data_IF_259596802076
#
_entry.id   IF_259596802076
#
_cell.length_a   1.000
_cell.length_b   1.000
_cell.length_c   1.000
_cell.angle_alpha   90.00
_cell.angle_beta   90.00
_cell.angle_gamma   90.00
#
_symmetry.space_group_name_H-M   'P 1'
#
loop_
_entity.id
_entity.type
_entity.pdbx_description
1 polymer ?
#
# COMPACT_ATOMS: atom_id res chain seq x y z
N UNK A 1 -9.67 -34.59 -24.83
CA UNK A 1 -10.06 -32.81 -24.78
C UNK A 1 -10.34 -32.62 -25.98
N UNK A 2 -11.79 -32.14 -26.44
CA UNK A 2 -12.03 -31.92 -28.06
C UNK A 2 -11.62 -30.29 -27.93
N UNK A 3 -10.35 -30.21 -28.79
CA UNK A 3 -10.19 -28.63 -28.62
C UNK A 3 -11.11 -28.39 -30.00
N UNK A 4 -12.23 -27.71 -29.82
CA UNK A 4 -12.59 -26.60 -30.52
C UNK A 4 -12.06 -25.19 -31.19
N UNK A 5 -11.56 -25.40 -32.30
CA UNK A 5 -11.06 -24.42 -33.02
C UNK A 5 -11.90 -22.73 -33.02
N UNK A 6 -12.86 -22.63 -32.50
CA UNK A 6 -13.66 -21.70 -32.11
C UNK A 6 -12.71 -19.90 -32.00
N UNK A 7 -12.85 -19.31 -32.38
CA UNK A 7 -11.66 -17.50 -32.38
C UNK A 7 -13.00 -16.90 -32.59
N UNK A 8 -13.39 -15.80 -32.25
CA UNK A 8 -13.80 -14.95 -32.37
C UNK A 8 -13.20 -13.71 -32.79
N UNK A 9 -13.35 -13.17 -33.66
CA UNK A 9 -12.30 -12.00 -33.90
C UNK A 9 -12.63 -10.65 -33.87
N UNK A 10 -12.10 -9.87 -33.04
CA UNK A 10 -12.31 -9.20 -32.39
C UNK A 10 -13.22 -7.84 -33.40
N UNK A 11 -12.47 -7.74 -34.41
CA UNK A 11 -13.22 -7.31 -35.98
C UNK A 11 -14.51 -7.71 -36.13
N UNK A 12 -14.58 -9.27 -35.92
CA UNK A 12 -16.05 -9.34 -36.50
C UNK A 12 -17.05 -9.07 -35.52
N UNK A 13 -16.94 -9.01 -34.28
CA UNK A 13 -17.89 -8.32 -33.48
C UNK A 13 -18.28 -7.08 -33.64
N UNK A 14 -17.00 -6.35 -33.54
CA UNK A 14 -16.88 -4.84 -33.74
C UNK A 14 -18.02 -4.19 -34.81
N UNK A 15 -17.91 -5.23 -36.16
CA UNK A 15 -18.65 -5.06 -37.44
C UNK A 15 -20.17 -5.45 -37.35
N UNK A 16 -20.64 -6.45 -36.04
CA UNK A 16 -21.70 -6.77 -36.00
C UNK A 16 -22.90 -5.50 -34.99
N UNK A 17 -21.80 -5.13 -34.12
CA UNK A 17 -22.28 -4.24 -33.01
C UNK A 17 -22.64 -2.82 -33.09
N UNK A 18 -22.14 -2.07 -34.38
CA UNK A 18 -22.83 -0.78 -35.06
C UNK A 18 -23.07 0.00 -33.65
N UNK A 19 -22.04 0.25 -32.70
CA UNK A 19 -22.06 1.48 -32.06
C UNK A 19 -20.57 1.25 -30.95
N UNK A 20 -19.50 2.30 -30.55
CA UNK A 20 -18.93 2.25 -29.62
C UNK A 20 -19.10 1.79 -28.37
N UNK A 21 -19.24 0.46 -27.47
CA UNK A 21 -19.21 0.05 -26.72
C UNK A 21 -17.59 -0.54 -26.69
N UNK A 22 -17.14 -0.26 -25.58
CA UNK A 22 -15.67 -1.14 -25.55
C UNK A 22 -15.82 -2.30 -24.57
N UNK A 23 -16.17 -3.16 -25.24
CA UNK A 23 -16.82 -4.82 -24.30
C UNK A 23 -15.47 -5.04 -23.77
N UNK A 24 -15.74 -5.29 -22.37
CA UNK A 24 -13.99 -6.39 -22.06
C UNK A 24 -13.73 -7.75 -22.92
N UNK A 25 -12.49 -7.94 -22.75
CA UNK A 25 -12.05 -9.28 -23.46
C UNK A 25 -12.40 -10.43 -22.56
N UNK A 26 -13.54 -11.01 -23.81
CA UNK A 26 -13.94 -12.12 -22.95
C UNK A 26 -12.65 -13.15 -23.21
N UNK A 27 -12.83 -14.73 -22.28
CA UNK A 27 -11.60 -15.91 -22.12
C UNK A 27 -12.15 -15.97 -23.77
N UNK A 28 -13.33 -16.05 -24.11
CA UNK A 28 -13.55 -16.90 -25.79
C UNK A 28 -13.05 -16.18 -27.00
N UNK A 29 -12.03 -15.10 -26.85
CA UNK A 29 -11.78 -14.07 -27.46
C UNK A 29 -9.94 -14.51 -27.51
N UNK A 30 -9.43 -15.08 -26.75
CA UNK A 30 -8.24 -15.67 -26.54
C UNK A 30 -7.84 -17.12 -27.12
N UNK A 31 -7.30 -17.01 -28.15
CA UNK A 31 -6.91 -18.57 -28.98
C UNK A 31 -6.64 -19.21 -28.38
N UNK A 32 -6.89 -20.48 -28.33
CA UNK A 32 -6.54 -21.45 -27.57
C UNK A 32 -4.87 -21.72 -27.80
N UNK A 33 -4.53 -22.32 -26.84
CA UNK A 33 -3.07 -22.48 -26.51
C UNK A 33 -1.82 -20.93 -26.91
N UNK A 34 -2.33 -19.92 -26.60
CA UNK A 34 -2.07 -18.83 -26.00
C UNK A 34 -1.46 -18.70 -25.01
N UNK A 35 -0.32 -18.03 -24.31
CA UNK A 35 -0.03 -18.35 -22.90
C UNK A 35 -0.74 -16.99 -22.69
N UNK A 36 -1.66 -16.91 -21.60
CA UNK A 36 -2.27 -15.75 -21.35
C UNK A 36 -1.55 -14.18 -20.67
N UNK A 37 -0.37 -14.93 -19.93
CA UNK A 37 0.50 -13.70 -20.17
C UNK A 37 1.25 -13.03 -21.27
N UNK A 38 0.82 -13.06 -22.40
CA UNK A 38 1.43 -12.35 -23.53
C UNK A 38 0.19 -11.88 -24.15
N UNK A 39 -1.03 -11.59 -23.76
CA UNK A 39 -2.17 -11.15 -24.00
C UNK A 39 -2.50 -10.26 -23.42
N UNK A 40 -4.01 -9.17 -23.40
CA UNK A 40 -4.39 -8.18 -23.07
C UNK A 40 -4.81 -9.22 -22.08
N UNK A 41 -5.20 -9.96 -22.03
CA UNK A 41 -6.03 -10.99 -20.57
C UNK A 41 -5.28 -11.15 -19.85
N UNK A 42 -4.20 -10.78 -19.68
CA UNK A 42 -3.44 -11.12 -18.72
C UNK A 42 -3.66 -10.61 -17.05
N UNK A 43 -3.76 -11.42 -16.21
CA UNK A 43 -4.97 -10.96 -14.57
C UNK A 43 -3.11 -10.07 -14.39
N UNK A 44 -4.07 -8.87 -13.72
CA UNK A 44 -3.14 -7.81 -13.29
C UNK A 44 -2.60 -8.03 -12.30
N UNK A 45 -1.11 -8.05 -11.51
CA UNK A 45 -0.57 -8.91 -10.38
C UNK A 45 -0.55 -7.50 -9.78
N UNK A 46 -1.19 -7.45 -8.15
CA UNK A 46 -1.22 -6.69 -7.34
C UNK A 46 -1.01 -7.47 -5.63
N UNK A 47 -0.02 -6.77 -4.87
CA UNK A 47 0.63 -7.09 -3.93
C UNK A 47 0.08 -5.75 -2.53
N UNK A 48 -0.26 -6.26 -1.96
CA UNK A 48 -1.26 -5.37 -0.72
C UNK A 48 -0.78 -6.48 0.84
N UNK A 49 -0.22 -5.21 1.64
CA UNK A 49 -0.13 -6.03 3.04
C UNK A 49 -1.06 -5.08 3.79
N UNK A 50 -1.41 -5.59 4.44
CA UNK A 50 -2.09 -5.43 5.79
C UNK A 50 -1.53 -5.59 7.44
N UNK A 51 -1.52 -4.17 8.05
CA UNK A 51 -0.53 -4.69 8.88
C UNK A 51 -1.91 -4.57 10.44
N UNK A 52 -1.55 -5.59 11.05
CA UNK A 52 -2.39 -5.01 12.76
C UNK A 52 -1.22 -4.96 13.73
N UNK A 53 -1.50 -4.49 14.75
CA UNK A 53 0.31 -3.70 15.43
C UNK A 53 -0.59 -4.74 16.56
N UNK A 54 0.27 -4.48 17.53
CA UNK A 54 0.45 -5.38 18.83
C UNK A 54 -0.22 -6.63 19.19
N UNK A 55 -0.07 -7.40 17.53
CA UNK A 55 -0.18 -8.94 17.85
C UNK A 55 -1.66 -9.46 17.57
N UNK A 56 -1.69 -10.78 17.54
CA UNK A 56 -2.97 -11.57 17.34
C UNK A 56 -3.19 -12.67 18.86
N UNK A 57 -4.37 -13.15 19.43
CA UNK A 57 -4.43 -14.52 19.66
C UNK A 57 -4.42 -15.47 19.02
N UNK A 58 -3.18 -15.84 19.67
CA UNK A 58 -3.29 -17.21 18.28
C UNK A 58 -4.19 -18.46 18.35
N UNK A 59 -4.51 -18.71 19.25
CA UNK A 59 -5.77 -19.80 19.61
C UNK A 59 -6.82 -19.36 18.85
N UNK A 60 -7.36 -18.13 18.53
CA UNK A 60 -7.99 -17.60 17.50
C UNK A 60 -7.94 -17.08 15.84
N UNK A 61 -6.63 -17.21 15.77
CA UNK A 61 -6.16 -16.93 14.71
C UNK A 61 -5.42 -17.67 13.45
N UNK A 62 -5.39 -18.99 13.92
CA UNK A 62 -4.66 -20.17 13.60
C UNK A 62 -5.71 -21.16 13.30
N UNK A 63 -6.04 -21.76 12.16
CA UNK A 63 -6.93 -23.25 12.40
C UNK A 63 -6.21 -24.46 13.10
N UNK A 64 -7.36 -25.47 13.58
CA UNK A 64 -6.69 -26.43 14.73
C UNK A 64 -5.90 -27.64 14.24
N UNK A 65 -6.72 -27.62 12.34
CA UNK A 65 -5.45 -28.22 11.57
C UNK A 65 -5.02 -27.72 10.86
N UNK A 66 -4.10 -28.51 10.23
CA UNK A 66 -3.36 -28.54 8.54
C UNK A 66 -4.05 -28.91 7.47
N UNK A 67 -4.13 -28.39 6.23
CA UNK A 67 -5.00 -28.75 5.27
C UNK A 67 -6.03 -27.62 5.04
N UNK A 68 -6.64 -28.47 4.00
CA UNK A 68 -7.82 -27.18 3.19
C UNK A 68 -8.45 -26.42 4.74
N UNK A 69 -9.10 -25.48 4.35
CA UNK A 69 -9.96 -24.67 5.23
C UNK A 69 -11.55 -25.10 5.01
N UNK A 70 -12.15 -25.65 6.40
CA UNK A 70 -13.32 -26.35 6.20
C UNK A 70 -13.86 -25.21 6.66
N UNK A 71 -13.37 -24.57 7.91
CA UNK A 71 -14.11 -22.88 8.22
C UNK A 71 -13.19 -21.98 8.75
N UNK A 72 -12.99 -20.77 8.64
CA UNK A 72 -12.02 -19.82 9.08
C UNK A 72 -12.22 -19.67 10.24
N UNK A 73 -10.78 -19.18 11.06
CA UNK A 73 -10.78 -19.59 12.08
C UNK A 73 -11.81 -17.99 13.06
N UNK A 74 -11.98 -17.80 14.18
CA UNK A 74 -12.69 -16.52 14.75
C UNK A 74 -12.32 -15.14 14.34
N UNK A 75 -11.31 -15.07 14.33
CA UNK A 75 -10.98 -13.94 14.11
C UNK A 75 -10.73 -13.37 12.08
N UNK A 76 -10.59 -14.63 11.64
CA UNK A 76 -10.93 -14.38 10.12
C UNK A 76 -12.11 -14.66 9.39
N UNK A 77 -13.44 -14.85 10.19
CA UNK A 77 -14.83 -15.02 10.09
C UNK A 77 -15.16 -14.23 8.87
N UNK A 78 -14.74 -12.92 8.89
CA UNK A 78 -15.40 -11.95 7.81
C UNK A 78 -14.99 -12.19 6.07
N UNK A 79 -14.06 -13.13 6.38
CA UNK A 79 -13.64 -13.39 4.86
C UNK A 79 -13.86 -14.98 4.52
N UNK A 80 -14.95 -15.38 5.02
CA UNK A 80 -15.79 -16.80 4.39
C UNK A 80 -15.96 -17.16 3.36
N UNK A 81 -16.95 -15.90 2.73
CA UNK A 81 -17.10 -15.56 1.45
C UNK A 81 -15.81 -15.80 0.37
N UNK A 82 -14.40 -15.94 0.79
CA UNK A 82 -12.88 -15.54 0.02
C UNK A 82 -12.20 -16.84 0.88
N UNK A 83 -12.82 -18.12 1.76
CA UNK A 83 -11.93 -18.72 2.35
C UNK A 83 -11.37 -19.46 1.53
N UNK A 84 -11.68 -19.88 0.33
CA UNK A 84 -11.04 -20.76 -1.23
C UNK A 84 -9.70 -19.87 -1.77
N UNK A 85 -9.67 -18.16 -1.23
CA UNK A 85 -8.46 -17.33 -1.66
C UNK A 85 -7.64 -17.35 -0.48
N UNK A 86 -8.08 -18.08 0.95
CA UNK A 86 -6.90 -17.76 2.24
C UNK A 86 -6.04 -18.56 2.34
N UNK A 87 -4.51 -18.33 2.66
CA UNK A 87 -3.65 -19.19 3.01
C UNK A 87 -3.34 -18.67 4.27
N UNK A 88 -3.80 -19.44 5.12
CA UNK A 88 -2.62 -19.49 6.57
C UNK A 88 -1.45 -19.76 6.56
N UNK A 89 -0.49 -19.26 6.88
CA UNK A 89 0.97 -19.90 7.03
C UNK A 89 1.60 -19.81 8.52
N UNK A 90 1.58 -20.44 9.11
CA UNK A 90 2.83 -20.79 10.07
C UNK A 90 3.66 -21.42 10.41
N UNK A 91 4.40 -21.08 11.40
CA UNK A 91 5.90 -21.63 11.55
C UNK A 91 7.33 -20.09 10.95
N UNK A 92 6.46 -19.49 10.65
CA UNK A 92 7.50 -18.28 10.33
C UNK A 92 7.81 -17.41 11.60
N UNK A 93 8.98 -16.67 12.47
CA UNK A 93 9.71 -16.08 13.03
C UNK A 93 9.97 -15.08 12.53
N UNK A 94 10.23 -13.97 12.75
CA UNK A 94 10.92 -12.65 12.28
C UNK A 94 12.03 -13.00 13.41
N UNK A 95 13.26 -13.56 12.94
CA UNK A 95 14.80 -13.55 13.44
C UNK A 95 15.02 -12.54 13.64
N UNK A 96 15.25 -11.30 12.66
CA UNK A 96 15.57 -10.22 12.58
C UNK A 96 15.31 -9.47 13.99
N UNK A 97 14.52 -9.47 14.25
CA UNK A 97 13.29 -8.86 15.79
C UNK A 97 14.35 -9.20 16.96
N UNK A 98 14.23 -9.92 16.72
CA UNK A 98 15.66 -10.60 18.67
C UNK A 98 16.95 -10.14 18.48
N UNK A 99 17.63 -9.51 17.10
CA UNK A 99 18.87 -9.38 17.12
C UNK A 99 18.80 -7.87 17.14
N UNK A 100 17.61 -7.02 17.54
CA UNK A 100 18.07 -5.42 17.60
C UNK A 100 18.17 -5.83 19.02
N UNK A 101 19.10 -5.32 19.47
CA UNK A 101 19.56 -4.56 20.84
C UNK A 101 19.11 -3.34 20.73
N UNK A 102 17.84 -3.41 21.90
CA UNK A 102 17.32 -1.96 22.50
C UNK A 102 16.28 -1.97 22.22
N UNK A 103 15.48 -0.83 22.12
CA UNK A 103 14.09 -0.15 21.79
C UNK A 103 13.46 -1.59 22.26
N UNK A 104 11.86 -0.78 22.22
CA UNK A 104 10.88 -1.93 22.68
C UNK A 104 10.27 -3.09 21.86
N UNK A 105 9.76 -3.97 22.36
CA UNK A 105 9.28 -5.12 21.10
C UNK A 105 8.29 -4.91 20.07
N UNK A 106 7.81 -3.34 20.14
CA UNK A 106 6.77 -2.69 18.93
C UNK A 106 7.37 -2.07 18.24
N UNK A 107 8.67 -1.29 18.34
CA UNK A 107 9.77 -1.14 17.38
C UNK A 107 10.22 -2.19 16.71
N UNK A 108 10.56 -2.94 17.52
CA UNK A 108 11.06 -4.63 16.85
C UNK A 108 10.21 -5.01 15.88
N UNK A 109 8.79 -5.08 16.28
CA UNK A 109 7.60 -6.36 15.25
C UNK A 109 7.40 -4.67 14.31
N UNK A 110 7.03 -3.83 14.28
CA UNK A 110 7.16 -2.98 12.87
C UNK A 110 8.18 -2.67 12.23
N UNK A 111 9.36 -2.12 13.14
CA UNK A 111 10.93 -2.15 12.30
C UNK A 111 11.14 -3.10 11.20
N UNK A 112 11.09 -4.35 11.80
CA UNK A 112 11.75 -5.76 10.58
C UNK A 112 10.54 -6.36 9.80
N UNK A 113 9.79 -5.92 10.05
CA UNK A 113 8.56 -6.83 10.08
C UNK A 113 8.28 -6.76 8.24
N UNK A 114 8.62 -5.59 6.92
CA UNK A 114 8.90 -5.73 5.80
C UNK A 114 10.04 -5.56 5.17
N UNK A 115 11.17 -5.12 6.32
CA UNK A 115 12.88 -4.97 6.09
C UNK A 115 13.23 -6.32 6.48
N UNK A 116 13.13 -7.37 7.00
CA UNK A 116 13.35 -8.73 7.77
C UNK A 116 15.32 -8.32 8.48
N UNK A 117 15.07 -7.65 8.85
CA UNK A 117 16.66 -7.00 9.18
C UNK A 117 16.53 -6.63 10.22
N UNK A 118 17.88 -6.19 11.24
CA UNK A 118 17.96 -5.97 12.14
C UNK A 118 18.25 -3.82 12.28
N UNK A 119 17.59 -3.24 12.95
CA UNK A 119 17.70 -1.60 12.60
C UNK A 119 18.45 -1.15 13.35
N UNK A 120 19.14 -0.02 13.54
CA UNK A 120 19.68 0.98 13.98
C UNK A 120 19.17 1.51 15.41
N UNK A 121 19.19 1.60 16.97
CA UNK A 121 18.50 1.86 17.50
C UNK A 121 19.24 3.43 17.33
N UNK A 122 18.09 4.20 17.51
CA UNK A 122 18.27 5.93 17.71
C UNK A 122 16.82 6.57 18.19
N UNK A 123 16.74 7.51 18.51
CA UNK A 123 15.73 8.56 18.51
C UNK A 123 15.58 9.67 17.65
N UNK A 124 16.34 10.01 16.89
CA UNK A 124 16.81 10.93 15.59
C UNK A 124 16.12 10.59 14.42
N UNK A 125 16.45 11.55 13.43
CA UNK A 125 16.79 11.08 12.03
C UNK A 125 17.39 10.32 11.67
N UNK A 126 18.68 9.97 11.99
CA UNK A 126 19.82 9.02 11.92
C UNK A 126 19.07 6.97 11.93
N UNK A 127 18.00 7.45 11.03
CA UNK A 127 17.17 5.82 10.97
C UNK A 127 18.13 5.04 9.97
N UNK A 128 18.46 3.65 10.37
CA UNK A 128 18.90 2.93 9.19
C UNK A 128 18.48 1.57 9.90
N UNK A 129 17.64 0.97 8.82
CA UNK A 129 17.02 -0.59 8.31
C UNK A 129 17.96 -1.21 6.87
N UNK A 130 16.77 -1.48 6.33
CA UNK A 130 17.09 -1.71 5.04
C UNK A 130 15.99 -1.63 4.16
N UNK A 131 15.82 -1.41 2.74
CA UNK A 131 15.23 -1.95 1.36
C UNK A 131 13.61 -2.59 1.96
N UNK A 132 12.93 -2.60 2.39
CA UNK A 132 11.80 -3.40 2.43
C UNK A 132 10.79 -3.94 1.25
N UNK A 133 10.50 -5.29 1.28
CA UNK A 133 10.05 -6.10 0.20
C UNK A 133 9.12 -5.50 -0.47
N UNK A 134 8.29 -4.98 -0.28
CA UNK A 134 7.08 -4.39 -1.04
C UNK A 134 7.59 -2.68 -1.81
N UNK A 135 8.65 -2.51 -1.50
CA UNK A 135 9.39 -1.44 -2.41
C UNK A 135 10.85 -1.93 -3.36
N UNK A 136 10.49 -3.37 -3.26
CA UNK A 136 11.13 -4.31 -4.43
C UNK A 136 10.25 -4.41 -4.90
N UNK A 137 9.20 -5.28 -4.72
CA UNK A 137 8.47 -5.06 -5.90
C UNK A 137 7.82 -3.91 -6.48
N UNK A 138 8.09 -2.21 -6.09
CA UNK A 138 7.54 -1.25 -6.18
C UNK A 138 8.10 -1.20 -7.21
N UNK A 139 9.65 -1.31 -7.34
CA UNK A 139 10.34 -0.59 -8.91
C UNK A 139 10.66 -1.81 -9.47
N UNK A 140 9.75 -3.35 -9.64
CA UNK A 140 9.73 -3.89 -10.71
C UNK A 140 8.62 -3.51 -11.45
N UNK A 141 7.28 -3.12 -10.66
CA UNK A 141 6.11 -2.90 -11.28
C UNK A 141 5.61 -0.92 -11.30
N UNK A 142 6.80 -0.27 -10.92
CA UNK A 142 6.54 1.14 -11.01
C UNK A 142 6.47 1.77 -12.69
N UNK A 143 7.08 0.81 -13.61
CA UNK A 143 6.77 0.96 -15.00
C UNK A 143 5.11 0.61 -15.59
N UNK A 144 4.30 0.23 -15.05
CA UNK A 144 3.15 -0.22 -15.68
C UNK A 144 1.99 0.98 -14.78
N UNK A 145 2.33 1.46 -13.93
CA UNK A 145 1.55 2.36 -12.61
C UNK A 145 1.90 3.70 -12.48
N UNK A 146 0.72 4.80 -12.40
CA UNK A 146 1.62 6.27 -12.51
C UNK A 146 2.47 5.72 -10.79
N UNK A 147 1.82 5.41 -9.71
CA UNK A 147 2.28 5.36 -8.16
C UNK A 147 2.99 4.00 -8.17
N UNK A 148 4.36 4.02 -7.94
CA UNK A 148 5.02 2.43 -7.44
C UNK A 148 4.73 2.09 -6.38
N UNK A 149 4.19 2.86 -5.30
CA UNK A 149 3.71 1.95 -4.45
C UNK A 149 2.61 3.25 -3.34
N UNK A 150 1.89 2.90 -2.54
CA UNK A 150 0.85 3.82 -1.70
C UNK A 150 1.09 3.10 -0.20
N UNK A 151 1.20 4.36 0.47
CA UNK A 151 1.32 3.83 2.29
C UNK A 151 0.65 4.29 2.65
N UNK A 152 -0.88 3.28 2.82
CA UNK A 152 -1.76 4.11 4.15
C UNK A 152 -1.56 3.43 5.18
N UNK A 153 -2.65 4.06 6.37
CA UNK A 153 -2.94 3.78 7.56
C UNK A 153 -4.00 4.65 8.26
N UNK A 154 -4.31 4.37 9.68
CA UNK A 154 -5.29 4.86 10.33
C UNK A 154 -4.99 6.11 10.74
N UNK A 155 -3.95 5.92 11.99
CA UNK A 155 -3.02 6.39 13.06
C UNK A 155 -1.98 7.22 12.75
N UNK A 156 -1.38 8.04 13.74
CA UNK A 156 0.01 8.63 13.50
C UNK A 156 0.89 7.98 12.57
N UNK A 157 1.19 9.51 11.61
CA UNK A 157 2.49 8.90 10.83
C UNK A 157 3.90 9.70 11.09
N UNK A 158 3.62 10.09 12.41
CA UNK A 158 4.87 10.50 13.23
C UNK A 158 6.58 9.83 12.82
N UNK A 159 7.38 10.51 12.62
CA UNK A 159 8.36 9.82 12.22
C UNK A 159 9.94 10.26 12.86
N UNK A 160 9.67 11.30 13.99
CA UNK A 160 10.44 11.74 15.13
C UNK A 160 10.54 11.90 16.46
N UNK A 161 11.03 11.05 17.21
CA UNK A 161 10.88 11.42 18.64
C UNK A 161 11.36 10.11 18.99
N UNK A 162 11.29 9.42 20.39
CA UNK A 162 11.52 8.10 20.93
C UNK A 162 9.81 8.21 21.46
N UNK A 163 9.74 7.05 20.03
CA UNK A 163 8.36 6.24 20.79
C UNK A 163 8.31 5.10 21.45
N UNK A 164 9.46 3.81 21.11
CA UNK A 164 9.20 2.58 21.88
C UNK A 164 10.37 2.06 22.46
N UNK A 165 11.30 2.23 23.55
CA UNK A 165 12.45 1.84 24.49
C UNK A 165 13.63 2.41 23.18
N UNK A 166 13.40 4.04 23.39
CA UNK A 166 14.11 4.82 22.78
C UNK A 166 14.45 4.71 21.65
N UNK A 167 13.86 4.09 20.40
CA UNK A 167 13.45 3.58 19.53
C UNK A 167 12.73 4.91 18.31
N UNK A 168 13.40 5.35 17.56
CA UNK A 168 12.45 6.36 16.76
C UNK A 168 11.08 6.16 16.16
N UNK A 169 10.44 6.76 16.17
CA UNK A 169 9.06 6.91 15.87
C UNK A 169 9.05 6.49 14.01
N UNK A 170 9.78 6.31 13.39
CA UNK A 170 9.90 5.77 12.20
C UNK A 170 9.78 4.02 12.51
N UNK A 171 10.12 3.62 13.17
CA UNK A 171 10.28 2.33 13.79
C UNK A 171 8.79 1.42 14.17
N UNK A 172 7.80 2.45 14.60
CA UNK A 172 6.48 1.99 15.04
C UNK A 172 5.56 2.57 14.37
N UNK A 173 5.64 3.50 13.37
CA UNK A 173 4.57 3.97 12.75
C UNK A 173 5.08 4.27 10.82
N UNK A 174 6.02 3.55 10.65
CA UNK A 174 5.64 2.98 9.14
C UNK A 174 6.11 1.26 9.33
N UNK A 175 6.46 0.69 8.13
CA UNK A 175 6.89 -0.80 7.77
C UNK A 175 7.42 -0.67 6.51
N UNK A 176 7.15 0.38 5.49
CA UNK A 176 7.36 0.68 4.46
C UNK A 176 9.10 1.48 3.98
N UNK A 177 10.30 0.85 3.41
CA UNK A 177 11.41 1.27 3.82
C UNK A 177 11.96 1.75 2.08
N UNK A 178 11.45 3.02 1.50
CA UNK A 178 12.74 3.00 0.27
C UNK A 178 13.92 2.87 0.18
N UNK A 179 14.43 3.12 0.49
CA UNK A 179 16.23 2.96 0.85
C UNK A 179 16.04 2.44 2.38
N UNK A 180 17.27 2.00 2.54
CA UNK A 180 18.15 1.69 4.12
C UNK A 180 17.76 2.99 5.16
N UNK A 181 18.02 4.25 4.93
CA UNK A 181 17.80 5.59 5.63
C UNK A 181 16.37 6.41 5.28
N UNK A 182 15.43 5.85 4.45
CA UNK A 182 14.49 6.54 4.04
C UNK A 182 12.67 5.75 4.21
N UNK A 183 12.13 6.11 5.29
CA UNK A 183 10.72 5.32 5.71
C UNK A 183 10.46 6.09 4.86
N UNK A 184 8.99 5.60 4.73
CA UNK A 184 7.71 5.90 3.78
C UNK A 184 6.67 6.21 4.72
N UNK A 185 6.43 7.32 5.37
CA UNK A 185 5.29 7.39 6.29
C UNK A 185 4.21 7.07 5.46
N UNK A 186 3.27 6.49 6.71
CA UNK A 186 1.89 6.01 6.01
C UNK A 186 0.99 7.60 5.52
N UNK A 187 0.19 7.37 4.37
CA UNK A 187 -1.11 8.71 4.63
C UNK A 187 -2.23 8.24 5.17
N UNK A 188 -2.58 9.13 6.48
CA UNK A 188 -4.18 8.83 6.83
C UNK A 188 -5.16 9.76 6.42
N UNK A 189 -4.77 10.69 5.66
CA UNK A 189 -6.14 11.75 5.29
C UNK A 189 -6.44 11.14 3.87
N UNK A 190 -7.65 10.81 3.83
CA UNK A 190 -8.32 10.40 3.05
C UNK A 190 -8.19 11.54 1.78
N UNK A 191 -8.35 12.86 2.21
CA UNK A 191 -7.89 14.16 0.93
C UNK A 191 -7.17 13.65 0.31
N UNK A 192 -5.65 13.95 1.04
CA UNK A 192 -4.42 13.59 0.84
C UNK A 192 -4.46 12.10 -0.06
N UNK A 193 -4.51 10.98 0.20
CA UNK A 193 -4.56 10.07 -0.45
C UNK A 193 -5.23 10.42 -2.31
N UNK A 194 -7.09 10.67 -1.47
CA UNK A 194 -7.62 11.40 -3.02
C UNK A 194 -7.03 12.44 -3.77
N UNK A 195 -6.08 13.04 -3.19
CA UNK A 195 -5.35 14.10 -4.21
C UNK A 195 -3.89 13.46 -4.79
N UNK A 196 -3.43 12.70 -3.64
CA UNK A 196 -2.43 11.84 -4.43
C UNK A 196 -2.73 10.77 -5.86
N UNK A 197 -3.63 10.70 -5.79
CA UNK A 197 -4.49 9.24 -6.83
C UNK A 197 -4.98 10.36 -8.10
N UNK A 198 -5.56 11.36 -7.52
CA UNK A 198 -6.57 12.13 -8.50
C UNK A 198 -6.37 13.33 -9.21
N UNK A 199 -5.27 14.27 -8.21
CA UNK A 199 -4.84 15.17 -7.85
C UNK A 199 -5.96 16.24 -7.17
N UNK A 200 -5.77 17.33 -7.44
CA UNK A 200 -6.38 18.63 -6.73
C UNK A 200 -7.34 19.53 -7.38
N UNK A 201 -7.60 18.72 -8.13
CA UNK A 201 -9.03 19.30 -9.25
C UNK A 201 -10.31 19.18 -8.77
N UNK A 202 -10.34 18.24 -7.27
CA UNK A 202 -11.51 17.93 -6.45
C UNK A 202 -12.80 16.98 -7.22
N UNK A 203 -11.71 16.93 -8.61
CA UNK A 203 -12.60 16.11 -9.42
C UNK A 203 -11.72 14.64 -10.30
N UNK A 204 -12.19 13.61 -10.55
CA UNK A 204 -11.78 12.84 -11.59
C UNK A 204 -11.63 13.15 -13.14
N UNK A 205 -12.72 14.28 -13.52
CA UNK A 205 -12.58 14.91 -14.56
C UNK A 205 -11.70 14.56 -15.80
N UNK A 206 -11.93 14.37 -17.21
CA UNK A 206 -10.36 14.23 -18.15
C UNK A 206 -10.07 15.84 -18.40
N UNK A 207 -11.01 16.40 -18.33
CA UNK A 207 -9.95 18.12 -18.84
C UNK A 207 -9.63 18.76 -17.57
N UNK A 208 -9.92 18.40 -16.30
CA UNK A 208 -9.15 18.45 -15.54
C UNK A 208 -7.84 18.40 -15.25
N UNK A 209 -8.03 16.47 -15.34
CA UNK A 209 -6.92 15.78 -15.57
C UNK A 209 -5.37 16.67 -16.83
N UNK A 210 -6.35 16.45 -17.83
CA UNK A 210 -5.22 16.97 -18.57
C UNK A 210 -4.55 18.51 -18.67
N UNK A 211 -5.28 19.33 -18.24
CA UNK A 211 -4.84 20.96 -17.77
C UNK A 211 -3.83 20.21 -16.50
N UNK A 212 -3.80 19.66 -15.37
CA UNK A 212 -2.73 19.24 -14.36
C UNK A 212 -1.63 18.75 -14.93
N UNK A 213 -1.52 17.68 -15.93
CA UNK A 213 -0.19 17.24 -16.18
C UNK A 213 0.61 17.79 -17.26
N UNK A 214 0.01 18.99 -18.03
CA UNK A 214 0.37 20.34 -18.71
C UNK A 214 1.00 20.76 -18.03
N UNK A 215 0.73 21.42 -16.37
CA UNK A 215 1.34 22.29 -16.12
C UNK A 215 2.35 21.75 -14.96
N UNK A 216 2.02 20.48 -14.30
CA UNK A 216 3.57 19.80 -14.02
C UNK A 216 4.19 19.33 -14.41
N UNK A 217 3.93 19.12 -15.94
CA UNK A 217 5.41 19.09 -16.84
C UNK A 217 6.05 20.57 -16.38
N UNK A 218 5.42 21.64 -17.13
CA UNK A 218 6.29 23.06 -17.14
C UNK A 218 7.00 23.12 -15.79
N UNK A 219 6.39 22.79 -14.80
CA UNK A 219 6.96 23.51 -13.22
C UNK A 219 7.95 22.25 -13.22
N UNK A 220 8.56 21.38 -13.53
CA UNK A 220 9.35 20.18 -13.27
C UNK A 220 10.49 20.15 -14.21
N UNK A 221 10.11 20.91 -16.04
CA UNK A 221 11.54 21.40 -16.73
C UNK A 221 11.93 22.60 -16.02
N UNK A 222 11.43 23.45 -15.43
CA UNK A 222 11.92 24.60 -14.87
C UNK A 222 12.47 24.45 -13.36
N UNK A 223 12.35 23.95 -12.85
CA UNK A 223 13.26 22.96 -11.54
C UNK A 223 14.38 21.89 -11.74
N UNK A 224 14.20 21.21 -12.74
CA UNK A 224 15.41 20.43 -13.33
C UNK A 224 16.55 21.46 -13.73
N UNK A 225 16.09 22.19 -14.09
CA UNK A 225 17.28 23.19 -14.76
C UNK A 225 18.04 24.12 -13.47
N UNK A 226 17.14 24.60 -13.02
CA UNK A 226 17.88 25.13 -11.72
C UNK A 226 18.76 24.20 -10.71
N UNK A 227 18.20 22.82 -10.22
CA UNK A 227 18.58 22.25 -9.20
C UNK A 227 19.99 21.26 -9.79
N UNK A 228 19.95 21.23 -11.41
CA UNK A 228 21.51 20.90 -11.92
C UNK A 228 22.46 22.30 -12.10
N UNK A 229 21.92 23.05 -11.63
CA UNK A 229 23.42 24.43 -11.74
C UNK A 229 23.40 24.55 -10.44
N UNK A 230 22.46 24.36 -9.41
CA UNK A 230 23.21 24.40 -8.04
C UNK A 230 23.94 22.83 -7.41
N UNK A 231 23.95 22.25 -8.24
CA UNK A 231 24.94 20.41 -7.90
C UNK A 231 26.18 21.18 -8.36
N UNK A 232 26.24 22.28 -8.88
CA UNK A 232 27.57 22.31 -9.51
C UNK A 232 27.96 23.31 -8.28
N UNK A 233 27.47 24.20 -7.55
CA UNK A 233 27.97 24.91 -6.68
C UNK A 233 28.07 24.38 -5.07
N UNK A 234 27.46 23.09 -4.60
CA UNK A 234 27.21 22.57 -3.21
C UNK A 234 28.51 21.99 -3.02
N UNK A 235 28.59 21.75 -1.87
CA UNK A 235 29.76 20.82 -1.19
C UNK A 235 29.32 19.47 -1.20
N UNK A 236 30.21 18.27 -0.75
CA UNK A 236 29.88 16.62 -0.42
C UNK A 236 28.90 16.40 -0.01
N UNK A 237 28.93 17.26 1.06
CA UNK A 237 27.24 16.51 1.79
C UNK A 237 26.49 17.31 1.32
N UNK A 238 25.94 18.18 0.92
CA UNK A 238 24.62 18.81 0.51
C UNK A 238 24.31 18.21 -0.82
N UNK A 239 25.48 17.21 -1.72
CA UNK A 239 24.99 16.60 -2.42
C UNK A 239 24.23 14.97 -2.47
N UNK A 240 23.94 14.98 -1.18
CA UNK A 240 23.15 13.47 -0.73
C UNK A 240 21.95 14.09 -1.15
N UNK A 241 21.71 14.93 -0.13
CA UNK A 241 20.19 15.56 0.10
C UNK A 241 20.12 16.11 -1.54
N UNK A 242 20.69 16.33 -2.55
CA UNK A 242 20.63 16.86 -3.85
C UNK A 242 19.85 15.70 -4.40
N UNK A 243 20.67 14.65 -4.18
CA UNK A 243 20.33 13.21 -4.96
C UNK A 243 19.34 12.70 -4.64
N UNK A 244 19.11 12.83 -3.71
CA UNK A 244 17.62 12.31 -3.27
C UNK A 244 16.25 13.57 -3.63
N UNK A 245 16.76 14.64 -3.63
CA UNK A 245 15.89 15.50 -4.42
C UNK A 245 15.66 15.02 -5.92
N UNK A 246 16.59 15.27 -6.28
CA UNK A 246 16.57 14.55 -8.08
C UNK A 246 16.12 13.33 -8.48
N UNK A 247 15.88 12.47 -6.95
CA UNK A 247 15.24 10.98 -7.40
C UNK A 247 14.13 11.19 -7.25
N UNK A 248 13.66 12.33 -6.48
CA UNK A 248 12.10 13.01 -6.11
C UNK A 248 11.29 13.17 -7.37
N UNK A 249 12.20 13.95 -8.15
CA UNK A 249 12.03 14.72 -9.27
C UNK A 249 11.82 13.89 -10.44
N UNK A 250 12.62 12.70 -10.53
CA UNK A 250 12.86 11.19 -12.01
C UNK A 250 11.38 10.86 -11.37
N UNK A 251 10.99 10.56 -10.21
CA UNK A 251 9.87 9.86 -10.10
C UNK A 251 8.64 10.88 -10.32
N UNK A 252 8.58 11.80 -10.10
CA UNK A 252 7.34 12.54 -10.76
C UNK A 252 7.36 13.14 -11.97
N UNK A 253 8.37 12.67 -12.85
CA UNK A 253 8.75 13.08 -14.84
C UNK A 253 8.12 10.95 -15.22
N UNK A 254 8.21 10.16 -14.20
CA UNK A 254 7.71 9.09 -14.55
C UNK A 254 6.70 8.88 -14.54
N UNK A 255 5.85 9.46 -12.96
CA UNK A 255 4.23 9.90 -12.76
C UNK A 255 3.73 10.41 -14.31
N UNK A 256 4.49 11.71 -14.77
CA UNK A 256 3.44 12.49 -15.57
C UNK A 256 3.66 11.48 -16.87
N UNK A 257 4.91 11.09 -17.06
CA UNK A 257 4.84 10.14 -18.33
C UNK A 257 3.58 8.97 -18.08
N UNK A 258 4.05 8.54 -17.13
CA UNK A 258 2.45 6.99 -17.03
C UNK A 258 1.32 7.91 -16.80
N UNK A 259 0.93 9.05 -16.31
CA UNK A 259 -0.46 9.71 -16.55
C UNK A 259 -0.79 9.80 -17.70
N UNK A 260 0.31 10.49 -19.15
CA UNK A 260 -0.14 10.48 -20.39
C UNK A 260 -0.58 9.30 -21.07
N UNK A 261 0.32 8.33 -20.80
CA UNK A 261 0.17 7.44 -21.28
C UNK A 261 -1.48 6.59 -21.13
N UNK A 262 -1.98 6.91 -20.19
CA UNK A 262 -2.99 6.16 -19.68
C UNK A 262 -4.39 7.68 -19.31
N UNK A 263 -4.06 8.59 -20.41
CA UNK A 263 -5.30 9.71 -20.08
C UNK A 263 -6.56 9.07 -20.51
N UNK A 264 -6.25 7.96 -22.00
CA UNK A 264 -7.89 7.61 -21.97
C UNK A 264 -8.39 6.96 -21.44
N UNK A 265 -8.25 6.72 -20.24
CA UNK A 265 -8.52 5.40 -18.84
C UNK A 265 -9.93 6.42 -18.13
N UNK A 266 -11.07 5.44 -18.46
CA UNK A 266 -12.30 6.19 -17.74
C UNK A 266 -12.06 6.21 -16.47
N UNK A 267 -12.22 6.83 -15.33
CA UNK A 267 -12.23 7.18 -13.95
C UNK A 267 -13.69 6.76 -13.52
N UNK A 268 -13.65 6.56 -12.73
CA UNK A 268 -14.92 6.53 -11.76
C UNK A 268 -15.08 7.86 -11.27
N UNK A 269 -16.56 8.21 -11.08
CA UNK A 269 -16.24 9.83 -10.65
C UNK A 269 -16.63 9.55 -9.07
N UNK A 270 -15.94 10.19 -8.24
CA UNK A 270 -15.89 10.27 -6.88
C UNK A 270 -15.67 11.12 -6.12
N UNK A 271 -16.44 11.78 -5.24
CA UNK A 271 -16.55 12.99 -4.65
C UNK A 271 -15.35 12.97 -3.76
N UNK A 272 -14.17 14.14 -4.01
CA UNK A 272 -13.25 14.12 -2.85
C UNK A 272 -13.37 14.17 -1.80
N UNK A 273 -13.16 13.52 -0.61
CA UNK A 273 -13.11 13.17 0.38
C UNK A 273 -13.07 14.33 1.40
N UNK A 274 -13.59 14.81 2.30
CA UNK A 274 -13.46 16.22 3.25
C UNK A 274 -11.94 15.65 4.14
N UNK A 275 -11.78 14.69 4.78
CA UNK A 275 -10.88 14.32 5.36
C UNK A 275 -10.59 13.11 6.24
N UNK A 276 -10.24 13.01 7.35
CA UNK A 276 -10.55 11.99 8.13
C UNK A 276 -11.57 12.09 9.03
N UNK A 277 -12.56 11.11 8.92
CA UNK A 277 -13.34 10.89 9.85
C UNK A 277 -13.38 11.05 11.35
N UNK A 278 -14.63 10.99 12.19
CA UNK A 278 -14.01 10.82 13.33
C UNK A 278 -14.48 9.40 14.03
N UNK A 279 -15.42 8.61 13.18
CA UNK A 279 -15.46 7.19 13.53
C UNK A 279 -14.50 6.16 13.17
N UNK A 280 -13.70 5.68 13.31
CA UNK A 280 -12.19 4.49 13.03
C UNK A 280 -13.38 3.42 12.13
N UNK A 281 -14.45 2.90 12.22
CA UNK A 281 -14.84 2.52 10.85
C UNK A 281 -15.01 2.81 9.71
N UNK A 282 -15.16 4.26 9.82
CA UNK A 282 -15.77 5.04 9.28
C UNK A 282 -14.75 5.37 8.23
N UNK A 283 -13.36 5.80 8.79
CA UNK A 283 -12.34 6.32 8.54
C UNK A 283 -11.62 4.55 7.95
N UNK A 284 -11.31 3.51 8.67
CA UNK A 284 -10.69 2.70 7.89
C UNK A 284 -11.87 2.12 6.30
N UNK A 285 -13.21 2.09 6.42
CA UNK A 285 -13.76 1.58 5.48
C UNK A 285 -13.50 2.73 4.18
N UNK A 286 -13.65 4.14 4.32
CA UNK A 286 -13.05 5.03 3.56
C UNK A 286 -11.37 4.99 2.87
N UNK A 287 -10.65 4.76 3.64
CA UNK A 287 -9.34 4.60 3.24
C UNK A 287 -9.06 3.39 2.17
N UNK A 288 -10.32 2.33 2.73
CA UNK A 288 -10.32 0.84 2.15
C UNK A 288 -10.02 1.07 0.34
N UNK A 289 -11.93 2.49 0.59
CA UNK A 289 -12.32 2.00 -0.64
C UNK A 289 -11.25 2.70 -1.49
N UNK A 290 -10.70 3.80 -1.28
CA UNK A 290 -9.52 4.36 -1.93
C UNK A 290 -8.70 3.52 -2.36
N UNK A 291 -7.96 2.68 -1.89
CA UNK A 291 -7.19 1.86 -1.81
C UNK A 291 -7.42 0.88 -2.86
N UNK A 292 -9.43 0.51 -3.17
CA UNK A 292 -9.83 -0.57 -3.79
C UNK A 292 -9.61 0.60 -4.92
N UNK A 293 -9.86 2.15 -4.75
CA UNK A 293 -10.15 2.59 -5.96
C UNK A 293 -8.97 2.98 -7.18
N UNK A 294 -7.84 2.51 -5.99
CA UNK A 294 -6.33 3.01 -6.67
C UNK A 294 -6.01 2.04 -7.52
N UNK A 295 -6.18 0.41 -6.90
CA UNK A 295 -6.16 -0.71 -7.72
C UNK A 295 -7.73 -0.62 -8.97
N UNK A 296 -8.82 -0.53 -9.01
CA UNK A 296 -9.32 -0.40 -9.94
C UNK A 296 -8.99 0.50 -11.22
N UNK A 297 -8.36 1.25 -10.75
CA UNK A 297 -8.10 2.64 -11.73
C UNK A 297 -6.36 2.21 -12.42
N UNK A 298 -5.98 1.27 -11.86
CA UNK A 298 -4.40 1.09 -12.16
C UNK A 298 -3.58 1.85 -11.69
N UNK A 299 -4.41 2.85 -10.75
CA UNK A 299 -2.87 3.68 -9.89
C UNK A 299 -1.54 3.21 -9.35
N UNK A 300 -1.85 2.17 -8.50
CA UNK A 300 -0.97 1.67 -8.19
C UNK A 300 -1.30 -0.07 -8.11
N UNK A 301 -0.33 -0.56 -8.13
CA UNK A 301 -0.16 -1.99 -7.78
C UNK A 301 0.27 -2.86 -6.41
N UNK A 302 0.93 -1.76 -5.96
CA UNK A 302 1.97 -2.72 -4.28
C UNK A 302 1.48 -1.43 -3.43
N UNK A 303 0.56 -1.62 -2.16
CA UNK A 303 0.21 -1.44 -1.24
C UNK A 303 0.75 -1.60 0.31
N UNK A 304 1.05 -0.89 1.17
CA UNK A 304 0.96 -1.50 2.29
C UNK A 304 -0.24 -0.29 3.43
N UNK A 305 -0.48 -1.00 4.47
CA UNK A 305 -2.32 -0.61 5.14
C UNK A 305 -1.45 -0.86 6.35
N UNK A 306 -1.33 0.45 7.25
CA UNK A 306 -1.55 -0.19 8.49
C UNK A 306 -2.76 0.62 9.56
N UNK A 307 -3.37 -0.85 9.87
CA UNK A 307 -4.76 -0.51 10.90
C UNK A 307 -4.86 0.32 11.97
N UNK A 308 -3.58 0.34 12.62
CA UNK A 308 -2.89 1.52 13.62
C UNK A 308 -1.86 1.72 13.59
N UNK A 309 -1.27 2.18 14.63
CA UNK A 309 -0.04 2.47 14.90
C UNK A 309 0.57 1.18 16.11
N UNK A 310 1.76 0.83 16.13
CA UNK A 310 2.23 0.24 17.35
C UNK A 310 2.04 0.99 18.49
N UNK A 311 2.04 0.09 19.62
CA UNK A 311 1.42 0.91 21.13
C UNK A 311 0.19 2.07 20.85
N UNK A 312 -1.16 1.64 20.05
CA UNK A 312 -1.97 2.47 19.87
C UNK A 312 -3.13 2.09 20.52
N UNK A 313 -3.33 2.95 21.51
CA UNK A 313 -4.29 2.78 22.30
C UNK A 313 -5.68 3.09 22.13
N UNK A 314 -6.12 2.87 20.91
CA UNK A 314 -7.15 2.96 20.18
C UNK A 314 -8.30 1.87 20.92
N UNK A 315 -9.34 2.46 21.11
CA UNK A 315 -10.69 1.18 21.99
C UNK A 315 -12.03 0.94 20.70
N UNK A 316 -12.27 -0.28 20.60
CA UNK A 316 -13.63 -0.09 19.31
C UNK A 316 -14.80 -0.34 19.92
N UNK A 317 -15.57 1.11 20.69
CA UNK A 317 -16.54 1.00 21.27
C UNK A 317 -17.88 0.09 20.14
N UNK A 318 -17.65 0.36 19.15
CA UNK A 318 -18.62 0.04 17.46
C UNK A 318 -18.31 -1.38 17.64
N UNK A 319 -17.91 -1.94 18.61
CA UNK A 319 -18.04 -3.55 18.25
C UNK A 319 -18.11 -3.93 19.85
N UNK A 320 -18.33 -3.15 20.66
CA UNK A 320 -18.54 -3.25 21.91
C UNK A 320 -17.26 -3.37 22.92
N UNK A 321 -16.09 -3.41 22.37
CA UNK A 321 -15.25 -3.19 23.62
C UNK A 321 -14.81 -2.06 23.68
N UNK A 322 -15.18 -1.15 24.27
CA UNK A 322 -14.69 -0.12 25.04
C UNK A 322 -13.08 0.09 25.70
N UNK A 323 -12.89 -1.25 25.97
CA UNK A 323 -11.00 -1.31 26.46
C UNK A 323 -10.01 -0.74 25.70
N UNK A 324 -9.45 -0.39 25.82
CA UNK A 324 -8.19 0.13 25.33
C UNK A 324 -7.41 -1.20 24.59
N UNK A 325 -7.29 -1.44 23.59
CA UNK A 325 -6.90 -2.35 22.39
C UNK A 325 -5.23 -3.11 22.75
N UNK A 326 -4.04 -2.06 23.17
CA UNK A 326 -2.93 -2.27 23.97
C UNK A 326 -2.31 -2.68 24.66
N UNK A 327 -3.31 -2.50 26.09
CA UNK A 327 -2.93 -2.53 27.50
C UNK A 327 -4.08 -4.54 27.43
N UNK A 328 -5.15 -4.47 26.74
CA UNK A 328 -5.94 -5.82 26.46
C UNK A 328 -4.60 -6.97 25.48
N UNK A 329 -4.06 -6.42 24.76
CA UNK A 329 -2.94 -7.69 24.10
C UNK A 329 -2.13 -7.87 24.73
N UNK A 330 -1.53 -7.37 25.80
CA UNK A 330 -0.83 -7.56 27.11
C UNK A 330 -1.77 -8.78 28.04
N UNK A 331 -2.56 -9.81 27.28
CA UNK A 331 -3.51 -10.49 27.52
C UNK A 331 -2.73 -11.34 29.42
N UNK A 332 -1.33 -11.66 29.08
CA UNK A 332 -0.75 -12.76 29.96
C UNK A 332 -2.32 -14.00 30.00
N UNK A 333 -2.69 -14.53 29.37
CA UNK A 333 -3.45 -15.67 29.07
C UNK A 333 -4.77 -15.22 30.24
N UNK A 334 -4.69 -13.80 30.38
CA UNK A 334 -6.03 -13.85 31.06
C UNK A 334 -7.32 -14.04 30.41
N UNK A 335 -8.44 -14.69 30.51
CA UNK A 335 -9.74 -15.21 29.98
C UNK A 335 -10.71 -14.36 29.31
N UNK A 336 -10.81 -12.85 30.77
CA UNK A 336 -11.35 -12.24 30.18
C UNK A 336 -10.96 -10.86 29.38
N UNK A 337 -9.68 -11.13 29.27
CA UNK A 337 -8.77 -9.72 28.58
C UNK A 337 -9.00 -10.96 26.85
N UNK A 338 -8.84 -12.13 26.67
CA UNK A 338 -9.10 -12.89 25.52
C UNK A 338 -10.35 -13.18 25.21
N UNK A 339 -11.29 -12.61 25.98
CA UNK A 339 -12.28 -12.81 25.60
C UNK A 339 -12.91 -11.27 24.83
N UNK A 340 -12.22 -10.59 24.91
CA UNK A 340 -12.72 -8.92 24.44
C UNK A 340 -11.39 -8.55 23.14
N UNK A 341 -10.54 -9.36 23.16
CA UNK A 341 -10.02 -9.21 21.83
C UNK A 341 -10.63 -10.20 20.27
#
# INVERSE_FOLDING_TARGET
MIITKMHLSRRTLLRGLGASLALPLLDSMVPALTALDKTAAAPVRRFGVFYVPNGMSMPYWFPKAEGPLAELPPTLRSLTELKDRVLLMGGLADESANLVKGGGDHARSAGTFLTGVPFKITSGADVLASVSMDQIAARQMEKETQLASIELGIESNAMLGACDGGASCAYTNTIAWRTPTTPLPIENDPRAVFERLFGTSGSTDLSARITRIRRDKSILDFVTGEAASLGKAIGPQDKIKLTEYFDSVRDIERRIQMAEAQNSRELPVVDQPAGVPGDYAEHARLMMDLLLLAYQTDMTRISTFMLAREVSAHAYPEIGVSDSHHPLSHHQDEAAKLERL
#
